data_IF_305618952371
#
_entry.id   IF_305618952371
#
_cell.length_a   1.000
_cell.length_b   1.000
_cell.length_c   1.000
_cell.angle_alpha   90.00
_cell.angle_beta   90.00
_cell.angle_gamma   90.00
#
_symmetry.space_group_name_H-M   'P 1'
#
loop_
_entity.id
_entity.type
_entity.pdbx_description
1 polymer ?
#
# COMPACT_ATOMS: atom_id res chain seq x y z
N UNK A 1 10.63 10.42 18.52
CA UNK A 1 9.44 10.01 18.24
C UNK A 1 9.30 8.87 17.18
N UNK A 2 8.15 8.25 17.42
CA UNK A 2 8.26 6.80 17.23
C UNK A 2 8.37 7.09 15.04
N UNK A 3 7.91 8.16 14.88
CA UNK A 3 8.19 8.49 13.58
C UNK A 3 9.32 7.90 12.98
N UNK A 4 10.15 8.45 13.94
CA UNK A 4 11.81 8.95 13.42
C UNK A 4 12.19 6.72 13.07
N UNK A 5 11.83 6.39 14.27
CA UNK A 5 12.39 4.92 14.09
C UNK A 5 11.77 4.37 12.81
N UNK A 6 10.64 4.36 12.29
CA UNK A 6 10.08 4.05 11.24
C UNK A 6 10.57 4.24 10.01
N UNK A 7 11.23 5.55 9.73
CA UNK A 7 11.66 6.25 9.28
C UNK A 7 13.20 5.20 8.60
N UNK A 8 14.10 4.98 9.94
CA UNK A 8 15.17 4.08 9.76
C UNK A 8 14.46 2.70 9.28
N UNK A 9 13.55 2.15 9.50
CA UNK A 9 13.44 0.35 9.91
C UNK A 9 13.18 0.49 8.01
N UNK A 10 12.95 1.62 7.29
CA UNK A 10 12.13 1.16 5.76
C UNK A 10 13.27 2.01 5.44
N UNK A 11 14.80 2.92 5.64
CA UNK A 11 15.54 2.92 4.72
C UNK A 11 16.53 1.28 5.01
N UNK A 12 16.69 1.19 6.24
CA UNK A 12 17.10 -0.31 6.20
C UNK A 12 16.93 -1.00 5.79
N UNK A 13 15.51 -1.88 5.50
CA UNK A 13 14.20 -2.43 4.11
C UNK A 13 15.03 -1.84 3.07
N UNK A 14 15.32 -0.92 2.60
CA UNK A 14 15.13 -0.43 1.42
C UNK A 14 16.73 -1.12 1.16
N UNK A 15 18.27 -0.48 1.86
CA UNK A 15 19.07 -1.27 1.61
C UNK A 15 19.85 -2.41 1.29
N UNK A 16 18.84 -3.32 2.23
CA UNK A 16 18.79 -4.75 2.31
C UNK A 16 18.23 -5.24 0.82
N UNK A 17 16.89 -4.37 0.31
CA UNK A 17 16.60 -4.62 -1.38
C UNK A 17 17.50 -4.42 -2.64
N UNK A 18 18.45 -3.26 -1.89
CA UNK A 18 19.37 -2.78 -3.55
C UNK A 18 20.28 -3.98 -2.99
N UNK A 19 21.29 -4.24 -2.11
CA UNK A 19 22.47 -4.42 -1.78
C UNK A 19 22.16 -6.16 -2.10
N UNK A 20 21.16 -6.54 -1.97
CA UNK A 20 20.50 -8.26 -2.28
C UNK A 20 19.89 -8.80 -3.29
N UNK A 21 19.49 -7.48 -3.97
CA UNK A 21 18.46 -8.00 -5.05
C UNK A 21 16.92 -8.60 -4.31
N UNK A 22 16.53 -7.90 -3.48
CA UNK A 22 15.58 -8.69 -2.77
C UNK A 22 14.20 -7.47 -2.88
N UNK A 23 13.21 -8.51 -3.52
CA UNK A 23 11.44 -7.31 -3.34
C UNK A 23 11.50 -7.67 -1.88
N UNK A 24 10.72 -6.26 -1.20
CA UNK A 24 10.55 -5.97 -0.36
C UNK A 24 9.18 -5.32 -0.28
N UNK A 25 8.15 -6.48 0.50
CA UNK A 25 6.50 -6.56 0.57
C UNK A 25 6.50 -5.52 1.84
N UNK A 26 5.50 -4.46 1.83
CA UNK A 26 5.19 -3.91 3.78
C UNK A 26 4.08 -3.30 2.88
N UNK A 27 2.61 -4.32 4.03
CA UNK A 27 1.30 -4.00 4.10
C UNK A 27 1.28 -3.02 5.00
N UNK A 28 -0.01 -2.31 5.12
CA UNK A 28 -0.02 -1.47 5.77
C UNK A 28 -1.51 -1.12 6.13
N UNK A 29 -2.36 -0.87 7.50
CA UNK A 29 -3.55 -0.66 7.80
C UNK A 29 -3.96 0.60 7.41
N UNK A 30 -5.12 1.03 7.38
CA UNK A 30 -5.67 2.11 7.08
C UNK A 30 -6.74 2.67 8.35
N UNK A 31 -7.26 4.10 8.06
CA UNK A 31 -7.84 4.30 9.23
C UNK A 31 -9.39 4.95 8.35
N UNK A 32 -10.10 4.92 8.59
CA UNK A 32 -11.17 6.08 8.07
C UNK A 32 -11.03 7.22 8.56
N UNK A 33 -10.45 8.49 7.34
CA UNK A 33 -10.79 9.65 7.48
C UNK A 33 -12.53 10.30 7.62
N UNK A 34 -12.49 11.37 8.82
CA UNK A 34 -14.10 11.62 8.94
C UNK A 34 -13.85 12.94 8.47
N UNK A 35 -13.05 12.95 7.30
CA UNK A 35 -12.36 14.43 6.86
C UNK A 35 -13.63 14.36 5.53
N UNK A 36 -15.06 15.13 5.58
CA UNK A 36 -15.66 15.34 4.56
C UNK A 36 -15.27 16.03 3.12
N UNK A 37 -14.13 16.52 3.50
CA UNK A 37 -13.59 17.59 2.10
C UNK A 37 -12.56 17.02 1.45
N UNK A 38 -11.65 15.58 1.96
CA UNK A 38 -11.10 15.02 1.04
C UNK A 38 -12.04 13.95 0.14
N UNK A 39 -11.48 13.77 -1.30
CA UNK A 39 -12.30 12.51 -1.90
C UNK A 39 -11.47 11.13 -1.70
N UNK A 40 -10.42 11.50 -0.70
CA UNK A 40 -9.81 9.68 -0.28
C UNK A 40 -10.27 9.75 1.00
N UNK A 41 -11.49 8.41 1.38
CA UNK A 41 -11.78 8.02 3.02
C UNK A 41 -11.50 7.37 3.51
N UNK A 42 -9.89 7.57 3.38
CA UNK A 42 -9.08 6.78 4.23
C UNK A 42 -7.44 7.41 4.40
N UNK A 43 -7.39 7.39 5.48
CA UNK A 43 -5.79 7.79 5.81
C UNK A 43 -4.69 6.89 6.08
N UNK A 44 -3.26 6.26 5.59
CA UNK A 44 -2.81 5.73 5.76
C UNK A 44 -2.02 6.19 7.00
N UNK A 45 -2.14 4.29 7.96
CA UNK A 45 -1.02 4.17 9.55
C UNK A 45 0.17 4.56 8.94
N UNK A 46 1.07 4.98 10.11
CA UNK A 46 2.42 5.74 9.79
C UNK A 46 2.67 6.78 8.96
N UNK A 47 1.53 7.67 8.86
CA UNK A 47 1.80 8.92 8.28
C UNK A 47 2.08 8.81 6.93
N UNK A 48 3.04 10.49 6.39
CA UNK A 48 3.30 10.40 5.20
C UNK A 48 4.96 9.26 4.86
N UNK A 49 5.48 8.77 5.99
CA UNK A 49 6.58 8.08 5.66
C UNK A 49 6.58 6.87 5.03
N UNK A 50 5.62 6.09 5.11
CA UNK A 50 5.60 4.84 4.31
C UNK A 50 5.22 5.64 2.80
N UNK A 51 4.12 6.12 2.73
CA UNK A 51 3.94 6.51 1.28
C UNK A 51 5.11 7.27 0.37
N UNK A 52 5.94 8.76 0.80
CA UNK A 52 7.42 8.84 0.76
C UNK A 52 7.91 7.96 0.27
N UNK A 53 8.41 7.33 1.37
CA UNK A 53 9.96 5.47 1.11
C UNK A 53 9.09 4.48 0.33
N UNK A 54 7.83 4.21 -0.40
CA UNK A 54 7.58 3.15 -0.91
C UNK A 54 7.49 3.94 -2.43
N UNK A 55 7.91 3.12 -3.20
CA UNK A 55 8.55 3.02 -5.12
C UNK A 55 7.14 2.43 -5.39
N UNK A 56 6.68 1.77 -4.84
CA UNK A 56 4.96 1.00 -5.71
C UNK A 56 4.11 1.15 -4.81
N UNK A 57 2.92 1.58 -4.51
CA UNK A 57 1.62 1.95 -3.97
C UNK A 57 0.74 1.11 -4.38
N UNK A 58 -0.22 -0.36 -3.60
CA UNK A 58 -1.14 -0.85 -4.05
C UNK A 58 -2.34 -0.62 -3.08
N UNK A 59 -3.50 -0.14 -3.19
CA UNK A 59 -4.52 -0.37 -2.47
C UNK A 59 -5.36 -1.43 -2.70
N UNK A 60 -6.05 -2.10 -1.62
CA UNK A 60 -6.17 -3.21 -1.92
C UNK A 60 -7.95 -2.57 -1.28
N UNK A 61 -8.99 -2.65 -2.12
CA UNK A 61 -10.32 -2.54 -1.55
C UNK A 61 -11.62 -3.73 -1.80
N UNK A 62 -12.71 -4.10 -0.94
CA UNK A 62 -13.71 -5.03 -0.90
C UNK A 62 -14.41 -4.27 -1.67
N UNK A 63 -14.63 -5.20 -2.91
CA UNK A 63 -16.36 -4.99 -3.60
C UNK A 63 -17.14 -5.34 -3.47
N UNK A 64 -18.44 -4.12 -2.66
CA UNK A 64 -19.67 -3.87 -1.85
C UNK A 64 -20.58 -5.27 -2.20
N UNK A 65 -21.22 -6.30 -1.43
CA UNK A 65 -22.19 -7.14 -2.28
C UNK A 65 -21.46 -8.24 -2.82
N UNK A 66 -20.06 -8.59 -2.95
CA UNK A 66 -19.00 -9.78 -3.90
C UNK A 66 -18.19 -10.29 -2.59
N UNK A 67 -17.72 -11.27 -3.13
CA UNK A 67 -16.59 -11.68 -2.35
C UNK A 67 -14.98 -10.92 -2.86
N UNK A 68 -15.14 -10.66 -4.10
CA UNK A 68 -14.13 -10.00 -5.05
C UNK A 68 -12.82 -8.70 -4.09
N UNK A 69 -11.90 -8.49 -4.46
CA UNK A 69 -11.01 -7.48 -3.94
C UNK A 69 -10.70 -6.99 -5.36
N UNK A 70 -10.85 -5.50 -4.77
CA UNK A 70 -9.99 -5.14 -6.22
C UNK A 70 -8.48 -4.07 -5.90
N UNK A 71 -7.39 -4.47 -6.17
CA UNK A 71 -6.52 -4.16 -6.06
C UNK A 71 -5.82 -2.51 -7.01
N UNK A 72 -6.37 -1.61 -6.91
CA UNK A 72 -5.37 -0.56 -7.45
C UNK A 72 -4.13 -0.16 -7.45
N UNK A 73 -3.74 0.25 -8.61
CA UNK A 73 -2.30 1.01 -8.73
C UNK A 73 -2.34 2.98 -8.29
N UNK A 74 -1.98 2.83 -6.86
CA UNK A 74 -1.91 4.54 -6.56
C UNK A 74 -0.82 5.04 -6.78
N UNK A 75 0.38 4.28 -6.60
CA UNK A 75 1.82 4.70 -7.24
C UNK A 75 2.42 3.89 -8.28
N UNK A 76 3.53 3.96 -9.10
CA UNK A 76 4.33 3.49 -9.87
C UNK A 76 5.19 3.83 -10.66
N UNK A 77 6.59 3.93 -10.90
CA UNK A 77 7.53 5.00 -11.11
C UNK A 77 7.63 4.82 -12.87
N UNK A 78 6.61 4.18 -13.32
CA UNK A 78 6.55 3.60 -14.20
C UNK A 78 4.96 3.17 -15.28
N UNK A 79 3.95 2.94 -14.83
CA UNK A 79 2.62 2.45 -14.97
C UNK A 79 1.73 3.84 -14.67
N UNK A 80 0.93 3.95 -15.52
CA UNK A 80 -0.44 4.58 -15.64
C UNK A 80 -1.08 4.19 -13.26
N UNK A 81 -1.29 5.05 -13.10
CA UNK A 81 -1.89 5.25 -11.79
C UNK A 81 -3.32 4.83 -11.94
N UNK A 82 -3.99 4.08 -11.38
CA UNK A 82 -5.54 4.01 -11.14
C UNK A 82 -6.03 2.90 -11.77
N UNK A 83 -4.76 2.25 -12.42
CA UNK A 83 -4.79 0.84 -12.81
C UNK A 83 -5.42 -0.32 -11.30
N UNK A 84 -6.56 -0.88 -12.39
CA UNK A 84 -7.29 -1.89 -11.45
C UNK A 84 -7.56 -3.11 -11.45
N UNK A 85 -7.17 -3.79 -11.04
CA UNK A 85 -7.65 -5.27 -11.39
C UNK A 85 -8.17 -6.43 -10.18
N UNK A 86 -9.37 -6.94 -10.65
CA UNK A 86 -10.31 -7.89 -9.27
C UNK A 86 -9.81 -9.06 -9.20
N UNK A 87 -9.79 -9.23 -8.31
CA UNK A 87 -9.09 -11.32 -7.58
C UNK A 87 -10.41 -11.54 -6.57
N UNK A 88 -10.08 -12.88 -6.71
CA UNK A 88 -10.85 -13.56 -5.44
C UNK A 88 -10.00 -13.91 -4.43
N UNK A 89 -10.17 -14.37 -3.06
CA UNK A 89 -9.67 -14.97 -1.92
C UNK A 89 -10.34 -16.35 -1.91
N UNK A 90 -9.49 -17.01 -2.38
CA UNK A 90 -9.40 -18.90 -2.56
C UNK A 90 -9.02 -19.06 -1.44
N UNK A 91 -9.19 -20.41 -1.37
CA UNK A 91 -8.51 -21.79 -0.53
C UNK A 91 -7.25 -21.86 -1.31
N UNK A 92 -7.08 -21.23 -2.36
CA UNK A 92 -5.95 -21.49 -3.26
C UNK A 92 -5.03 -20.54 -2.84
N UNK A 93 -5.34 -19.48 -1.97
CA UNK A 93 -4.89 -17.70 -2.53
C UNK A 93 -5.54 -16.74 -2.90
N UNK A 94 -4.38 -15.96 -3.80
CA UNK A 94 -5.51 -15.07 -4.91
C UNK A 94 -5.73 -15.71 -5.92
N UNK A 95 -6.80 -15.11 -6.67
CA UNK A 95 -6.69 -15.48 -8.17
C UNK A 95 -7.43 -14.56 -9.49
#
# INVERSE_FOLDING_TARGET
>A
TKSHLLGKQMQMLSALAINHDLAVLVTNQIYASFDEESEEDFSPVGGTIIQYRSKIIIELKREEGTNQRIAVLKRHNTKREGLAVHCLITNNGIE
#
